data_IF_959799510145
#
_entry.id   IF_959799510145
#
_cell.length_a   1.000
_cell.length_b   1.000
_cell.length_c   1.000
_cell.angle_alpha   90.00
_cell.angle_beta   90.00
_cell.angle_gamma   90.00
#
_symmetry.space_group_name_H-M   'P 1'
#
loop_
_entity.id
_entity.type
_entity.pdbx_description
1 polymer ?
#
# COMPACT_ATOMS: atom_id res chain seq x y z
N UNK A 1 17.24 -0.80 -21.22
CA UNK A 1 16.05 -0.60 -21.18
C UNK A 1 15.61 0.43 -20.07
N UNK A 2 14.95 1.50 -20.29
CA UNK A 2 14.51 1.93 -18.71
C UNK A 2 13.51 1.41 -17.95
N UNK A 3 13.55 1.48 -17.04
CA UNK A 3 12.79 0.45 -15.96
C UNK A 3 10.77 0.80 -16.19
N UNK A 4 10.01 0.06 -16.33
CA UNK A 4 8.71 0.81 -16.74
C UNK A 4 8.23 0.69 -15.58
N UNK A 5 8.96 0.76 -14.15
CA UNK A 5 8.46 0.90 -12.94
C UNK A 5 8.52 2.64 -12.38
N UNK A 6 9.82 2.81 -12.70
CA UNK A 6 10.30 4.19 -12.10
C UNK A 6 10.21 5.49 -13.02
N UNK A 7 9.76 6.34 -13.13
CA UNK A 7 9.83 8.05 -13.45
C UNK A 7 11.32 8.12 -13.75
N UNK A 8 11.63 7.74 -15.33
CA UNK A 8 13.22 8.10 -15.79
C UNK A 8 13.37 9.05 -15.68
N UNK A 9 12.88 10.39 -15.89
CA UNK A 9 13.35 11.63 -15.52
C UNK A 9 12.02 13.03 -15.00
N UNK A 10 12.89 13.57 -14.15
CA UNK A 10 11.89 14.46 -13.92
C UNK A 10 11.33 15.06 -14.74
N UNK A 11 10.00 15.27 -14.60
CA UNK A 11 8.68 15.71 -15.67
C UNK A 11 8.63 17.12 -15.94
N UNK A 12 9.88 17.38 -17.07
CA UNK A 12 9.07 18.84 -17.27
C UNK A 12 8.16 19.24 -18.28
N UNK A 13 7.76 20.86 -18.57
CA UNK A 13 6.55 21.01 -18.74
C UNK A 13 5.67 20.61 -20.14
N UNK A 14 6.79 20.55 -20.61
CA UNK A 14 6.71 19.61 -22.47
C UNK A 14 6.01 18.10 -21.91
N UNK A 15 6.73 17.61 -21.27
CA UNK A 15 6.13 16.02 -20.68
C UNK A 15 5.40 16.07 -19.95
N UNK A 16 4.90 16.72 -18.98
CA UNK A 16 3.78 17.15 -18.45
C UNK A 16 2.62 17.68 -19.38
N UNK A 17 2.76 18.47 -20.11
CA UNK A 17 1.61 18.39 -21.10
C UNK A 17 1.40 17.38 -21.87
N UNK A 18 1.93 16.30 -22.26
CA UNK A 18 1.78 15.33 -23.18
C UNK A 18 1.17 13.99 -22.73
N UNK A 19 1.73 14.07 -21.55
CA UNK A 19 0.88 13.26 -20.53
C UNK A 19 -0.65 13.64 -20.40
N UNK A 20 -0.64 14.89 -20.43
CA UNK A 20 -1.96 15.10 -19.79
C UNK A 20 -2.52 15.34 -21.31
N UNK A 21 -2.52 15.37 -22.35
CA UNK A 21 -3.42 15.56 -23.61
C UNK A 21 -3.59 14.23 -24.27
N UNK A 22 -2.69 12.88 -23.50
CA UNK A 22 -2.90 11.15 -23.77
C UNK A 22 -3.92 10.70 -23.22
N UNK A 23 -4.03 11.32 -21.45
CA UNK A 23 -4.80 11.13 -20.67
C UNK A 23 -6.25 11.96 -21.41
N UNK A 24 -5.79 13.02 -21.58
CA UNK A 24 -7.32 13.23 -22.08
C UNK A 24 -7.96 12.62 -23.64
N UNK A 25 -7.30 12.21 -24.49
CA UNK A 25 -7.68 11.37 -25.95
C UNK A 25 -7.87 10.16 -24.90
N UNK A 26 -7.68 9.13 -24.40
CA UNK A 26 -7.74 8.30 -23.76
C UNK A 26 -9.10 8.12 -23.39
N UNK A 27 -9.40 9.16 -22.35
CA UNK A 27 -10.67 9.36 -21.69
C UNK A 27 -11.99 9.34 -22.46
N UNK A 28 -11.74 10.51 -23.46
CA UNK A 28 -12.52 10.66 -24.70
C UNK A 28 -13.24 9.72 -25.54
N UNK A 29 -11.93 9.13 -26.34
CA UNK A 29 -11.94 8.16 -26.96
C UNK A 29 -11.86 6.98 -27.38
N UNK A 30 -11.95 6.21 -25.91
CA UNK A 30 -11.48 4.99 -25.32
C UNK A 30 -10.37 4.40 -25.98
N UNK A 31 -9.47 4.60 -26.58
CA UNK A 31 -8.80 4.02 -28.08
C UNK A 31 -7.31 4.10 -27.05
N UNK A 32 -6.66 3.24 -27.36
CA UNK A 32 -4.83 3.13 -26.78
C UNK A 32 -3.98 3.90 -27.31
N UNK A 33 -3.22 4.77 -26.46
CA UNK A 33 -2.17 5.87 -26.99
C UNK A 33 -0.94 5.50 -26.62
N UNK A 34 0.05 5.97 -27.55
CA UNK A 34 1.30 6.24 -27.09
C UNK A 34 2.20 6.82 -26.69
N UNK A 35 3.36 6.32 -25.96
CA UNK A 35 4.04 7.62 -25.45
C UNK A 35 3.86 8.05 -24.32
N UNK A 36 3.11 6.57 -23.07
CA UNK A 36 2.58 6.72 -21.94
C UNK A 36 2.98 5.00 -21.74
N UNK A 37 3.76 5.14 -20.26
CA UNK A 37 4.24 3.66 -20.10
C UNK A 37 2.97 2.83 -19.80
N UNK A 38 4.11 1.87 -20.34
CA UNK A 38 2.39 0.45 -20.59
C UNK A 38 2.20 -0.25 -19.26
N UNK A 39 2.20 0.24 -18.44
CA UNK A 39 1.60 -0.44 -17.08
C UNK A 39 0.58 0.87 -17.13
N UNK A 40 0.46 2.29 -17.02
CA UNK A 40 0.04 2.97 -16.59
C UNK A 40 -1.25 2.77 -17.46
N UNK A 41 -1.06 2.62 -19.33
CA UNK A 41 -2.36 2.53 -20.18
C UNK A 41 -2.81 1.19 -19.78
N UNK A 42 -2.58 -0.06 -19.35
CA UNK A 42 -2.83 -1.17 -18.58
C UNK A 42 -3.84 -0.87 -17.38
N UNK A 43 -3.29 -0.08 -16.97
CA UNK A 43 -4.29 0.56 -15.71
C UNK A 43 -5.35 1.55 -16.27
N UNK A 44 -5.01 2.41 -16.81
CA UNK A 44 -6.09 3.19 -17.51
C UNK A 44 -7.26 2.61 -18.04
N UNK A 45 -7.06 1.48 -18.99
CA UNK A 45 -8.46 0.42 -19.70
C UNK A 45 -8.29 -0.06 -18.76
N UNK A 46 -8.12 -0.45 -17.62
CA UNK A 46 -8.89 -1.56 -16.45
C UNK A 46 -10.07 -0.18 -16.08
N UNK A 47 -9.65 1.07 -15.55
CA UNK A 47 -10.30 2.10 -15.04
C UNK A 47 -11.12 2.15 -16.10
N UNK A 48 -11.60 2.22 -17.46
CA UNK A 48 -12.25 2.44 -18.55
C UNK A 48 -13.45 1.12 -18.93
N UNK A 49 -12.81 -0.06 -18.65
CA UNK A 49 -13.59 -0.98 -18.59
C UNK A 49 -14.60 -0.92 -17.37
N UNK A 50 -13.90 -0.26 -15.89
CA UNK A 50 -15.44 -0.24 -14.80
C UNK A 50 -15.78 1.08 -14.94
N UNK A 51 -15.98 1.88 -16.27
CA UNK A 51 -16.61 3.11 -16.38
C UNK A 51 -16.45 3.99 -15.06
N UNK A 52 -15.26 4.49 -14.79
CA UNK A 52 -14.85 5.55 -14.08
C UNK A 52 -14.96 6.36 -14.98
N UNK A 53 -15.55 7.62 -14.29
CA UNK A 53 -15.80 9.18 -14.27
C UNK A 53 -14.29 9.59 -13.69
N UNK A 54 -13.32 10.23 -14.79
CA UNK A 54 -12.13 11.00 -14.44
C UNK A 54 -12.51 11.68 -13.54
N UNK A 55 -13.46 12.96 -13.91
CA UNK A 55 -13.59 14.15 -13.32
C UNK A 55 -14.59 13.47 -11.83
N UNK A 56 -14.76 12.64 -11.70
CA UNK A 56 -16.25 12.47 -10.73
C UNK A 56 -15.91 11.05 -9.71
N UNK A 57 -14.77 11.03 -9.39
CA UNK A 57 -14.33 9.98 -8.34
C UNK A 57 -13.74 10.26 -7.37
N UNK A 58 -14.74 9.81 -6.43
CA UNK A 58 -14.25 9.85 -4.69
C UNK A 58 -13.71 8.68 -4.00
N UNK A 59 -12.95 8.65 -3.38
CA UNK A 59 -12.80 7.54 -2.44
C UNK A 59 -13.50 7.43 -1.40
N UNK A 60 -14.44 6.20 -1.32
CA UNK A 60 -15.39 6.00 -0.20
C UNK A 60 -14.52 6.10 0.95
N UNK A 61 -15.11 6.85 1.95
CA UNK A 61 -14.47 6.07 3.59
C UNK A 61 -15.38 4.81 4.37
N UNK A 62 -14.68 3.93 4.34
CA UNK A 62 -15.10 2.63 4.65
C UNK A 62 -15.12 2.49 6.30
N UNK A 63 -15.27 3.40 6.88
CA UNK A 63 -14.99 3.51 7.94
C UNK A 63 -15.37 4.55 9.08
N UNK A 64 -16.40 4.85 10.35
CA UNK A 64 -15.77 5.96 10.84
C UNK A 64 -14.46 6.05 12.09
N UNK A 65 -14.63 6.81 12.88
CA UNK A 65 -13.48 6.98 13.51
C UNK A 65 -13.07 6.09 14.70
N UNK A 66 -14.24 5.36 14.96
CA UNK A 66 -14.02 4.60 16.19
C UNK A 66 -13.51 2.88 15.25
N UNK A 67 -14.78 2.90 14.44
CA UNK A 67 -13.96 1.86 13.77
C UNK A 67 -12.84 1.26 13.25
N UNK A 68 -12.24 2.64 12.90
CA UNK A 68 -11.01 2.52 12.25
C UNK A 68 -9.60 2.60 13.50
N UNK A 69 -10.31 3.08 14.36
CA UNK A 69 -9.30 2.88 15.66
C UNK A 69 -9.08 0.99 16.21
N UNK A 70 -10.33 0.74 16.31
CA UNK A 70 -10.46 -0.86 16.31
C UNK A 70 -9.63 -2.00 15.33
N UNK A 71 -9.89 -1.05 13.96
CA UNK A 71 -9.35 -2.08 12.90
C UNK A 71 -7.83 -1.97 12.49
N UNK A 72 -7.15 -1.09 12.88
CA UNK A 72 -5.92 -0.78 13.42
C UNK A 72 -5.31 -1.14 14.23
N UNK A 73 -6.00 -1.33 15.15
CA UNK A 73 -5.45 -1.98 16.51
C UNK A 73 -5.24 -3.28 16.15
N UNK A 74 -5.95 -4.05 15.27
CA UNK A 74 -5.64 -5.35 14.96
C UNK A 74 -4.82 -5.87 14.02
N UNK A 75 -4.36 -4.87 13.33
CA UNK A 75 -3.97 -5.31 11.59
C UNK A 75 -2.64 -5.62 12.13
N UNK A 76 -2.25 -6.57 10.91
CA UNK A 76 -0.69 -6.49 11.10
C UNK A 76 0.09 -5.56 10.80
N UNK A 77 -0.13 -4.86 10.16
CA UNK A 77 0.59 -3.57 9.61
C UNK A 77 0.92 -2.87 10.69
N UNK A 78 0.38 -2.92 11.86
CA UNK A 78 0.20 -1.72 13.58
C UNK A 78 1.75 -2.04 13.87
N UNK A 79 2.30 -3.75 13.46
CA UNK A 79 3.72 -4.08 14.03
C UNK A 79 4.72 -3.48 13.29
N UNK A 80 4.39 -3.14 12.10
CA UNK A 80 5.46 -2.50 11.11
C UNK A 80 5.70 -0.63 11.43
N UNK A 81 5.06 -0.08 12.18
CA UNK A 81 4.33 0.98 12.31
C UNK A 81 5.99 2.15 12.68
N UNK A 82 6.78 1.11 13.99
CA UNK A 82 7.74 1.77 14.51
C UNK A 82 8.98 1.66 13.58
N UNK A 83 9.02 0.59 12.78
CA UNK A 83 10.21 0.80 11.93
C UNK A 83 9.67 1.52 10.47
N UNK A 84 8.88 1.94 10.13
CA UNK A 84 8.14 2.71 9.73
C UNK A 84 8.60 3.83 9.72
N UNK A 85 7.71 4.51 11.13
CA UNK A 85 8.06 5.81 11.48
C UNK A 85 9.98 6.23 11.60
N UNK A 86 10.53 5.25 11.91
CA UNK A 86 11.91 5.20 12.02
C UNK A 86 12.85 5.60 11.16
N UNK A 87 12.11 4.79 9.50
CA UNK A 87 13.07 5.13 8.41
C UNK A 87 12.36 6.06 7.26
N UNK A 88 11.22 5.90 7.59
CA UNK A 88 10.65 7.17 6.52
C UNK A 88 10.64 8.45 7.17
N UNK A 89 9.25 8.27 8.36
CA UNK A 89 8.81 9.46 8.66
C UNK A 89 9.15 10.37 9.62
N UNK A 90 10.73 9.96 10.44
CA UNK A 90 11.56 10.45 11.22
C UNK A 90 11.95 12.19 10.17
N UNK A 91 12.25 12.24 9.25
CA UNK A 91 12.97 13.14 8.24
C UNK A 91 11.78 13.17 7.26
N UNK A 92 10.91 13.06 7.20
CA UNK A 92 9.56 13.45 5.98
C UNK A 92 9.19 14.58 6.22
N UNK A 93 9.06 15.13 7.37
CA UNK A 93 8.36 16.55 7.45
C UNK A 93 9.16 17.71 6.68
N UNK A 94 10.73 17.85 6.20
CA UNK A 94 11.15 18.84 6.21
C UNK A 94 11.42 18.57 4.39
N UNK A 95 11.17 17.32 4.05
CA UNK A 95 10.73 16.99 2.14
C UNK A 95 9.67 17.46 1.63
N UNK A 96 8.69 18.04 2.14
CA UNK A 96 7.15 18.02 1.46
C UNK A 96 6.86 17.09 1.03
N UNK A 97 7.20 15.61 1.68
CA UNK A 97 6.67 14.52 1.17
C UNK A 97 5.36 14.38 2.05
N UNK A 98 4.79 13.03 1.94
CA UNK A 98 3.34 12.53 3.23
C UNK A 98 4.00 10.63 3.15
N UNK A 99 3.71 10.04 4.23
CA UNK A 99 3.44 9.00 3.83
C UNK A 99 2.85 8.26 4.31
N UNK A 100 1.77 7.45 3.19
CA UNK A 100 0.62 6.81 3.63
C UNK A 100 0.84 5.11 3.79
N UNK A 101 0.14 4.58 4.94
CA UNK A 101 0.53 2.82 4.75
C UNK A 101 -1.39 2.86 4.30
N UNK A 102 -0.91 1.56 3.88
CA UNK A 102 -2.49 1.03 3.27
C UNK A 102 -2.81 -0.24 3.49
N UNK A 103 -4.05 -0.95 3.68
CA UNK A 103 -4.21 -2.34 3.99
C UNK A 103 -4.25 -3.01 2.40
N UNK A 104 -4.61 -3.97 2.45
CA UNK A 104 -4.49 -5.23 1.34
C UNK A 104 -5.70 -4.83 0.29
N UNK A 105 -6.85 -4.19 1.15
CA UNK A 105 -7.98 -3.73 0.36
C UNK A 105 -8.00 -2.24 0.31
N UNK A 106 -6.45 -1.79 -0.46
CA UNK A 106 -6.67 -0.16 -0.09
C UNK A 106 -7.13 0.67 0.16
N UNK A 107 -7.15 1.00 1.42
CA UNK A 107 -7.40 1.71 2.67
C UNK A 107 -6.74 2.10 2.78
N UNK A 108 -6.53 3.19 3.25
CA UNK A 108 -5.43 4.50 3.88
C UNK A 108 -5.54 4.58 5.30
N UNK A 109 -4.67 3.22 6.15
CA UNK A 109 -4.74 3.61 7.53
C UNK A 109 -4.14 4.00 7.90
N UNK A 110 -3.17 5.03 7.94
CA UNK A 110 -2.32 5.51 8.64
C UNK A 110 -1.86 6.88 7.50
N UNK A 111 -1.97 8.40 7.83
CA UNK A 111 -1.06 9.09 6.59
C UNK A 111 0.11 10.03 8.02
N UNK A 112 1.01 9.82 7.74
CA UNK A 112 2.17 10.87 8.60
C UNK A 112 2.95 11.86 7.32
N UNK A 113 3.60 12.95 8.36
CA UNK A 113 4.20 13.89 7.23
C UNK A 113 3.74 15.32 7.60
N UNK A 114 4.22 16.33 6.49
CA UNK A 114 4.17 17.44 6.64
C UNK A 114 2.64 17.75 6.41
N UNK A 115 2.52 18.85 7.59
CA UNK A 115 0.88 18.76 7.79
C UNK A 115 0.11 20.01 6.93
N UNK A 116 1.21 20.83 6.17
CA UNK A 116 0.57 21.42 5.07
C UNK A 116 0.39 20.86 3.77
N UNK A 117 0.55 19.80 3.32
CA UNK A 117 0.95 18.89 2.64
C UNK A 117 -0.35 17.92 2.49
N UNK A 118 -0.45 17.49 4.23
CA UNK A 118 -1.59 16.62 4.19
C UNK A 118 -2.77 16.83 4.13
N UNK A 119 -2.89 18.54 4.31
CA UNK A 119 -4.08 19.40 4.38
C UNK A 119 -4.35 19.40 2.78
N UNK A 120 -3.82 19.70 1.89
CA UNK A 120 -3.87 19.70 0.71
C UNK A 120 -4.06 18.41 0.35
N UNK A 121 -3.73 17.58 0.33
CA UNK A 121 -4.39 16.23 0.28
C UNK A 121 -5.12 15.10 0.32
N UNK A 122 -5.82 16.15 1.79
CA UNK A 122 -7.29 15.97 1.93
C UNK A 122 -8.28 16.71 0.56
N UNK A 123 -7.79 17.60 -0.31
CA UNK A 123 -8.60 17.63 -0.82
C UNK A 123 -8.57 16.58 -2.26
N UNK A 124 -8.12 15.85 -2.08
CA UNK A 124 -8.44 14.47 -3.30
C UNK A 124 -8.95 13.45 -2.51
N UNK A 125 -9.79 13.68 -1.59
CA UNK A 125 -9.99 13.02 -0.07
C UNK A 125 -8.76 11.33 -0.03
N UNK A 126 -7.33 12.03 0.16
CA UNK A 126 -6.52 10.90 0.55
C UNK A 126 -6.09 11.34 2.06
N UNK A 127 -6.95 10.66 2.51
CA UNK A 127 -7.57 10.86 4.26
C UNK A 127 -7.43 9.26 4.58
N UNK A 128 -7.35 9.07 6.05
CA UNK A 128 -7.47 7.92 6.64
C UNK A 128 -9.06 7.14 6.27
N UNK A 129 -8.92 5.70 6.28
CA UNK A 129 -10.45 5.19 5.83
C UNK A 129 -10.56 5.69 4.82
N UNK A 130 -10.08 5.86 3.63
CA UNK A 130 -10.03 6.10 2.49
C UNK A 130 -10.34 4.93 1.25
N UNK A 131 -10.59 4.52 0.62
CA UNK A 131 -9.76 3.50 -0.55
C UNK A 131 -9.40 4.11 -1.91
N UNK A 132 -8.28 4.03 -1.54
CA UNK A 132 -7.81 3.93 -3.08
C UNK A 132 -7.21 3.24 -4.05
N UNK A 133 -8.33 2.21 -4.29
CA UNK A 133 -8.13 1.03 -4.92
C UNK A 133 -7.93 1.37 -6.41
N UNK A 134 -7.63 0.68 -7.60
CA UNK A 134 -7.82 1.24 -8.99
C UNK A 134 -9.36 1.04 -9.37
N UNK A 135 -10.34 0.27 -8.46
CA UNK A 135 -11.68 0.24 -9.07
C UNK A 135 -12.42 1.42 -8.38
N UNK A 136 -12.14 2.27 -7.02
CA UNK A 136 -12.37 3.10 -6.39
C UNK A 136 -11.94 4.74 -7.18
N UNK A 137 -10.58 4.54 -7.32
CA UNK A 137 -10.13 5.91 -8.01
C UNK A 137 -9.19 5.68 -9.46
N UNK A 138 -9.49 5.16 -9.91
CA UNK A 138 -8.65 4.22 -10.89
C UNK A 138 -7.56 4.64 -10.78
N UNK A 139 -6.33 4.25 -11.73
CA UNK A 139 -4.28 4.64 -11.35
C UNK A 139 -4.23 5.47 -10.34
N UNK A 140 -3.54 4.81 -9.93
CA UNK A 140 -3.06 5.31 -8.22
C UNK A 140 -2.09 4.26 -7.95
N UNK A 141 -0.79 5.00 -7.16
CA UNK A 141 0.51 4.67 -7.20
C UNK A 141 -0.26 3.61 -5.26
N UNK A 142 -0.90 3.68 -4.64
CA UNK A 142 -1.40 2.76 -3.21
C UNK A 142 -2.05 2.21 -3.92
N UNK A 143 -3.38 2.23 -4.38
CA UNK A 143 -4.02 1.00 -5.80
C UNK A 143 -3.40 0.05 -6.74
N UNK A 144 -2.49 1.10 -7.61
CA UNK A 144 -1.70 -0.22 -8.63
C UNK A 144 -0.87 -1.38 -8.26
N UNK A 145 -0.07 -0.49 -7.02
CA UNK A 145 1.44 -1.31 -6.51
C UNK A 145 0.93 -2.37 -6.16
N UNK A 146 -0.31 -2.80 -5.00
CA UNK A 146 -0.29 -4.51 -4.84
C UNK A 146 -1.57 -4.45 -5.97
N UNK A 147 -2.05 -4.19 -7.15
CA UNK A 147 -3.09 -4.84 -8.27
C UNK A 147 -1.82 -5.45 -8.96
N UNK A 148 -0.65 -5.29 -9.15
CA UNK A 148 0.45 -5.22 -10.07
C UNK A 148 1.80 -6.30 -8.95
N UNK A 149 1.20 -6.35 -7.37
CA UNK A 149 2.73 -7.30 -6.67
C UNK A 149 3.88 -6.45 -6.96
N UNK A 150 4.12 -5.43 -7.12
CA UNK A 150 5.44 -4.53 -7.68
C UNK A 150 5.48 -3.29 -7.07
N UNK A 151 6.91 -3.21 -6.79
CA UNK A 151 7.14 -1.11 -6.58
C UNK A 151 6.76 -0.70 -7.56
N UNK A 152 6.25 1.24 -7.25
CA UNK A 152 5.86 1.22 -8.53
C UNK A 152 6.05 3.13 -8.74
N UNK A 153 5.88 3.69 -9.32
CA UNK A 153 5.72 5.15 -9.05
C UNK A 153 4.82 5.51 -10.36
N UNK A 154 4.05 6.63 -9.99
CA UNK A 154 2.92 7.37 -10.17
C UNK A 154 2.97 8.82 -10.79
N UNK A 155 3.42 9.64 -11.80
CA UNK A 155 3.01 10.89 -12.13
C UNK A 155 2.09 11.68 -12.38
N UNK A 156 1.39 13.36 -11.97
CA UNK A 156 0.64 13.72 -12.62
C UNK A 156 -0.46 13.49 -13.56
N UNK A 157 -0.55 13.59 -14.71
CA UNK A 157 -1.45 12.86 -15.73
C UNK A 157 -1.36 11.44 -15.93
N UNK A 158 -0.33 10.94 -15.22
CA UNK A 158 -0.39 9.22 -14.86
C UNK A 158 -1.68 8.72 -14.30
N UNK A 159 -2.07 9.13 -13.33
CA UNK A 159 -3.37 9.31 -12.28
C UNK A 159 -4.26 9.31 -13.24
N UNK A 160 -5.39 8.51 -12.98
CA UNK A 160 -6.41 8.39 -13.60
C UNK A 160 -7.38 9.58 -13.31
N UNK A 161 -7.85 9.84 -12.21
CA UNK A 161 -8.66 10.97 -11.42
C UNK A 161 -7.52 12.41 -11.57
N UNK A 162 -8.48 13.26 -12.62
CA UNK A 162 -8.03 14.69 -12.04
C UNK A 162 -7.47 15.42 -11.73
N UNK A 163 -8.59 15.11 -10.61
CA UNK A 163 -7.88 16.56 -9.27
C UNK A 163 -6.58 15.38 -8.57
N UNK A 164 -5.97 14.61 -9.36
CA UNK A 164 -4.66 13.81 -8.80
C UNK A 164 -3.75 14.41 -9.20
N UNK A 165 -3.58 14.69 -10.47
CA UNK A 165 -2.57 15.30 -11.29
C UNK A 165 -1.34 16.35 -11.16
N UNK A 166 -2.11 17.38 -9.66
CA UNK A 166 -1.25 17.84 -9.00
C UNK A 166 0.09 17.09 -8.59
N UNK A 167 -0.11 15.47 -8.35
CA UNK A 167 0.78 14.85 -7.65
C UNK A 167 1.50 13.69 -8.33
N UNK A 168 2.59 12.99 -7.25
CA UNK A 168 2.98 12.25 -7.81
C UNK A 168 3.24 11.35 -6.49
N UNK A 169 3.25 10.44 -6.72
CA UNK A 169 3.25 8.75 -5.70
C UNK A 169 4.24 7.95 -5.68
N UNK A 170 4.60 7.37 -4.57
CA UNK A 170 5.87 5.64 -5.09
C UNK A 170 5.28 4.70 -3.83
N UNK A 171 4.94 3.63 -4.64
CA UNK A 171 4.17 2.95 -3.50
C UNK A 171 4.80 1.42 -3.77
N UNK A 172 4.53 0.67 -2.72
CA UNK A 172 5.71 -0.52 -2.08
C UNK A 172 4.55 -1.65 -1.74
N UNK A 173 3.72 -2.70 -2.29
CA UNK A 173 2.94 -3.55 -1.59
C UNK A 173 4.19 -4.01 -0.35
N UNK A 174 3.66 -4.22 0.65
CA UNK A 174 4.17 -4.96 2.13
C UNK A 174 3.73 -6.53 1.88
N UNK A 175 4.71 -7.30 2.21
CA UNK A 175 4.21 -8.80 2.31
C UNK A 175 4.49 -9.45 3.75
N UNK A 176 3.52 -10.45 4.01
CA UNK A 176 3.35 -11.27 5.27
C UNK A 176 5.00 -11.98 5.26
N UNK A 177 6.02 -12.33 6.04
CA UNK A 177 6.96 -12.88 5.81
C UNK A 177 6.62 -14.08 5.76
N UNK A 178 5.68 -14.66 6.40
CA UNK A 178 5.02 -16.27 6.13
C UNK A 178 4.30 -17.07 5.61
N UNK A 179 3.49 -15.46 4.98
CA UNK A 179 2.45 -16.60 3.58
C UNK A 179 3.07 -15.97 2.58
N UNK A 180 3.87 -15.04 2.64
CA UNK A 180 4.04 -14.36 0.87
C UNK A 180 3.35 -13.22 0.67
N UNK A 181 1.73 -13.80 1.21
CA UNK A 181 0.63 -12.63 0.90
C UNK A 181 0.65 -11.09 0.93
N UNK A 182 0.08 -10.42 0.37
CA UNK A 182 0.20 -8.76 0.56
C UNK A 182 -0.52 -8.83 1.80
N UNK A 183 -0.28 -7.88 2.68
CA UNK A 183 -0.90 -7.53 3.98
C UNK A 183 -1.37 -6.06 3.92
N UNK A 184 -0.47 -5.49 2.83
CA UNK A 184 -0.35 -3.92 2.75
C UNK A 184 0.14 -2.88 1.41
N UNK A 185 0.03 -2.03 1.74
CA UNK A 185 1.27 -0.84 0.90
C UNK A 185 1.52 0.46 1.53
N UNK A 186 2.87 0.54 1.52
CA UNK A 186 3.80 1.91 1.98
C UNK A 186 3.53 2.48 0.89
N UNK A 187 3.43 3.80 0.65
CA UNK A 187 3.06 4.73 -0.56
C UNK A 187 3.65 6.41 0.41
N UNK A 188 4.65 6.81 -0.50
CA UNK A 188 5.28 8.10 -0.70
C UNK A 188 4.73 8.96 -1.53
N UNK A 189 3.87 9.96 -1.02
CA UNK A 189 3.03 10.84 -1.91
C UNK A 189 3.80 12.81 -1.82
N UNK A 190 3.39 13.23 -2.98
CA UNK A 190 3.89 14.79 -2.41
C UNK A 190 4.36 15.01 -4.21
N UNK A 191 5.25 15.86 -4.44
CA UNK A 191 5.70 16.55 -5.65
C UNK A 191 6.35 15.77 -6.26
N UNK A 192 7.43 16.06 -7.41
CA UNK A 192 8.55 15.54 -7.95
C UNK A 192 9.54 15.27 -7.18
N UNK A 193 9.70 15.04 -6.10
CA UNK A 193 11.05 14.59 -5.19
C UNK A 193 10.01 13.11 -4.67
N UNK A 194 8.70 13.07 -4.62
CA UNK A 194 7.93 11.56 -4.66
C UNK A 194 8.16 10.71 -5.27
N UNK A 195 8.41 11.17 -6.83
CA UNK A 195 8.91 10.17 -7.43
C UNK A 195 10.70 10.50 -8.54
N UNK A 196 11.08 11.47 -7.65
CA UNK A 196 12.95 11.03 -7.65
C UNK A 196 13.20 9.79 -8.46
N UNK A 197 14.27 9.39 -8.49
CA UNK A 197 14.57 7.94 -9.86
C UNK A 197 15.22 7.16 -8.09
N UNK A 198 15.30 7.30 -7.06
CA UNK A 198 16.20 6.80 -5.76
C UNK A 198 15.02 6.75 -5.12
N UNK A 199 13.83 7.09 -5.06
CA UNK A 199 12.50 7.34 -4.30
C UNK A 199 12.21 5.68 -4.04
N UNK A 200 12.26 5.24 -5.37
CA UNK A 200 11.31 3.45 -4.98
C UNK A 200 12.19 2.84 -4.33
N UNK A 201 13.67 2.99 -5.05
CA UNK A 201 14.30 1.34 -4.36
C UNK A 201 14.80 1.84 -2.89
N UNK A 202 14.92 3.25 -2.06
CA UNK A 202 14.40 3.53 -1.05
C UNK A 202 13.62 2.92 -0.29
N UNK A 203 12.01 3.30 -0.95
CA UNK A 203 10.98 2.76 -0.34
C UNK A 203 11.22 0.79 -0.26
N UNK A 204 11.44 0.10 -1.24
CA UNK A 204 11.74 -1.09 -1.79
C UNK A 204 12.80 -1.65 -0.57
N UNK A 205 13.69 -0.73 0.16
CA UNK A 205 14.59 -0.77 0.92
C UNK A 205 13.78 -1.12 2.49
N UNK A 206 12.94 0.33 2.54
CA UNK A 206 12.39 0.50 3.74
C UNK A 206 11.47 -1.10 4.12
N UNK A 207 10.25 -0.91 2.95
CA UNK A 207 9.60 -2.47 3.26
C UNK A 207 9.93 -3.82 3.43
N UNK A 208 11.73 -4.12 2.86
CA UNK A 208 12.70 -5.01 3.20
C UNK A 208 12.57 -4.89 4.54
N UNK A 209 13.20 -4.11 4.81
CA UNK A 209 13.39 -3.77 6.56
C UNK A 209 11.92 -4.02 7.08
N UNK A 210 11.12 -3.60 6.67
CA UNK A 210 9.88 -3.69 7.60
C UNK A 210 9.18 -5.41 7.78
N UNK A 211 9.42 -5.99 6.66
CA UNK A 211 9.09 -7.11 6.35
C UNK A 211 10.10 -8.35 7.12
N UNK A 212 11.51 -8.01 7.56
CA UNK A 212 12.96 -8.39 8.25
C UNK A 212 12.21 -8.48 9.71
N UNK A 213 11.66 -7.13 9.97
CA UNK A 213 11.55 -6.49 11.54
C UNK A 213 10.30 -7.77 11.94
N UNK A 214 9.20 -7.84 11.03
CA UNK A 214 7.97 -8.61 11.03
C UNK A 214 8.44 -10.49 11.52
N UNK A 215 9.21 -10.64 10.49
CA UNK A 215 9.67 -12.06 10.66
C UNK A 215 10.60 -12.37 11.70
N UNK A 216 11.32 -11.30 12.41
CA UNK A 216 12.45 -11.70 13.32
C UNK A 216 11.42 -11.96 14.44
N UNK A 217 10.38 -10.69 14.79
CA UNK A 217 9.13 -10.84 16.21
C UNK A 217 8.34 -12.18 16.13
N UNK A 218 8.07 -12.71 14.94
CA UNK A 218 7.67 -13.66 14.73
C UNK A 218 8.37 -15.22 15.17
N UNK A 219 9.61 -15.07 14.87
CA UNK A 219 10.52 -16.08 15.36
C UNK A 219 10.64 -15.99 16.75
N UNK A 220 10.63 -14.82 17.47
CA UNK A 220 10.82 -14.59 18.73
C UNK A 220 9.56 -15.16 19.68
N UNK A 221 8.27 -15.14 19.52
CA UNK A 221 6.91 -15.32 19.62
C UNK A 221 7.30 -16.91 19.65
N UNK A 222 7.70 -17.48 18.25
CA UNK A 222 7.58 -18.74 18.16
C UNK A 222 8.41 -19.65 19.70
N UNK A 223 10.15 -19.26 19.79
CA UNK A 223 10.67 -19.19 20.48
C UNK A 223 10.48 -19.36 22.01
N UNK A 224 9.68 -17.94 22.84
CA UNK A 224 9.30 -17.74 23.68
C UNK A 224 8.03 -18.25 24.27
N UNK A 225 7.17 -19.12 22.81
CA UNK A 225 6.01 -20.02 23.74
C UNK A 225 6.41 -20.95 24.37
N UNK A 226 6.39 -21.73 25.89
CA UNK A 226 6.92 -22.63 26.56
C UNK A 226 6.50 -23.93 26.18
N UNK A 227 7.26 -24.95 26.04
CA UNK A 227 6.86 -26.30 25.27
C UNK A 227 5.26 -26.67 25.51
N UNK A 228 4.63 -27.35 24.66
CA UNK A 228 3.72 -28.03 25.21
C UNK A 228 3.87 -28.89 26.15
N UNK A 229 3.17 -28.56 27.24
CA UNK A 229 3.28 -30.12 28.26
C UNK A 229 2.60 -31.24 27.61
N UNK A 230 3.13 -32.60 27.78
CA UNK A 230 3.25 -33.43 27.13
C UNK A 230 1.77 -34.14 27.79
N UNK A 231 0.81 -33.92 27.16
CA UNK A 231 -0.96 -34.55 27.61
C UNK A 231 -0.32 -35.63 28.31
N UNK A 232 -0.83 -35.74 29.36
CA UNK A 232 -0.67 -37.13 30.27
C UNK A 232 -1.42 -38.25 29.85
N UNK A 233 -0.98 -38.95 28.42
CA UNK A 233 -1.35 -40.35 27.93
C UNK A 233 -1.63 -41.13 28.85
N UNK A 234 -3.16 -41.34 29.50
CA UNK A 234 -3.45 -42.77 29.93
C UNK A 234 -2.35 -43.59 30.73
N UNK A 235 -2.88 -42.92 32.12
CA UNK A 235 -1.97 -43.86 33.06
C UNK A 235 -2.98 -45.36 33.03
N UNK A 236 -2.25 -46.74 32.69
CA UNK A 236 -3.09 -48.07 32.82
C UNK A 236 -3.67 -48.08 34.05
N UNK A 237 -5.17 -48.28 34.10
CA UNK A 237 -5.71 -48.77 34.80
C UNK A 237 -5.14 -50.13 35.28
N UNK A 238 -4.51 -50.09 36.34
CA UNK A 238 -4.61 -51.42 37.15
C UNK A 238 -5.58 -52.03 37.72
N UNK A 239 -5.70 -53.41 37.26
CA UNK A 239 -6.44 -54.60 37.70
C UNK A 239 -6.69 -54.40 38.91
N UNK A 240 -8.00 -54.84 39.64
CA UNK A 240 -8.20 -55.28 40.76
C UNK A 240 -8.48 -56.29 40.65
N UNK A 241 -8.16 -57.13 41.61
CA UNK A 241 -8.39 -58.88 42.09
C UNK A 241 -9.05 -58.85 42.94
N UNK A 242 -10.34 -59.41 42.94
CA UNK A 242 -11.75 -59.82 43.63
C UNK A 242 -12.13 -60.90 42.97
N UNK A 243 -12.78 -61.84 42.99
CA UNK A 243 -11.87 -62.76 44.68
C UNK A 243 -13.04 -63.61 44.59
N UNK A 244 -12.76 -65.28 44.55
CA UNK A 244 -13.45 -66.80 44.61
C UNK A 244 -13.93 -66.57 45.83
N UNK A 245 -15.18 -67.03 45.62
CA UNK A 245 -15.90 -67.80 46.81
C UNK A 245 -17.64 -67.56 46.52
N UNK A 246 -18.24 -69.05 46.54
CA UNK A 246 -19.38 -69.48 46.25
C UNK A 246 -20.17 -69.88 45.02
#
# INVERSE_FOLDING_TARGET
MASPWIVARPTDSSERQRLASAHDSVTATRTAVSGVRRLVQESWQRSLQLELDPDHLGAAIDFDEDDLHEYRSAHPMALALPTIHSLLTRHIFEAGLTVAIGDKAGRLLWIDGDRALRRKAEGMLFVEGAVWTERAVGTSAPGTAPALDHGIQIQGAEHFNRIVHPWSCTAVPVHDPASGRILGVIDITGGADAVAPATLPLLEAAVAAVEAGMRIRRLDELTSRPPRSPTASGAPRGGAPRGGSG
#
